data_IF_799946875072
#
_entry.id   IF_799946875072
#
_cell.length_a   1.000
_cell.length_b   1.000
_cell.length_c   1.000
_cell.angle_alpha   90.00
_cell.angle_beta   90.00
_cell.angle_gamma   90.00
#
_symmetry.space_group_name_H-M   'P 1'
#
loop_
_entity.id
_entity.type
_entity.pdbx_description
1 polymer ?
#
# COMPACT_ATOMS: atom_id res chain seq x y z
N UNK A 1 36.59 -9.40 -3.00
CA UNK A 1 35.49 -7.94 -2.84
C UNK A 1 34.19 -9.04 -3.98
N UNK A 2 33.26 -9.08 -3.51
CA UNK A 2 31.73 -8.81 -3.77
C UNK A 2 31.02 -8.08 -2.92
N UNK A 3 30.89 -6.86 -2.97
CA UNK A 3 29.80 -5.84 -2.05
C UNK A 3 28.75 -6.68 -2.10
N UNK A 4 28.41 -5.95 -0.66
CA UNK A 4 27.33 -6.49 0.03
C UNK A 4 25.85 -5.85 -0.49
N UNK A 5 25.16 -6.67 -0.81
CA UNK A 5 23.57 -5.85 -1.28
C UNK A 5 22.44 -6.34 0.14
N UNK A 6 22.89 -5.73 1.60
CA UNK A 6 22.31 -6.35 2.48
C UNK A 6 20.77 -5.05 1.72
N UNK A 7 19.54 -5.69 1.18
CA UNK A 7 18.53 -5.01 0.87
C UNK A 7 17.82 -4.79 2.62
N UNK A 8 18.39 -3.61 3.37
CA UNK A 8 17.87 -3.01 4.53
C UNK A 8 16.19 -2.53 4.23
N UNK A 9 15.78 -4.07 4.84
CA UNK A 9 14.17 -3.69 4.97
C UNK A 9 13.90 -3.11 6.38
N UNK A 10 13.72 -1.74 6.60
CA UNK A 10 13.75 -1.01 7.72
C UNK A 10 12.66 -1.40 7.83
N UNK A 11 11.66 -1.79 9.13
CA UNK A 11 10.63 -2.16 9.16
C UNK A 11 9.78 -1.32 9.84
N UNK A 12 9.84 -0.38 8.70
CA UNK A 12 8.81 0.98 9.06
C UNK A 12 7.80 0.68 10.00
N UNK A 13 7.63 0.90 11.39
CA UNK A 13 6.40 0.32 12.44
C UNK A 13 5.39 1.17 11.51
N UNK A 14 3.78 0.58 10.92
CA UNK A 14 2.56 0.93 10.30
C UNK A 14 1.84 1.00 11.68
N UNK A 15 1.10 1.22 11.50
CA UNK A 15 -0.19 1.40 12.27
C UNK A 15 -1.33 1.17 11.55
N UNK A 16 -2.11 -0.18 11.84
CA UNK A 16 -3.08 -0.56 10.41
C UNK A 16 -4.45 -0.29 11.13
N UNK A 17 -5.39 -0.15 10.56
CA UNK A 17 -6.74 -0.15 10.91
C UNK A 17 -7.21 -1.25 10.85
N UNK A 18 -8.40 -1.39 11.55
CA UNK A 18 -9.21 -2.37 11.21
C UNK A 18 -9.23 -3.23 9.80
N UNK A 19 -9.41 -4.74 9.52
CA UNK A 19 -9.36 -4.83 7.87
C UNK A 19 -11.08 -5.01 7.57
N UNK A 20 -10.72 -4.48 6.53
CA UNK A 20 -12.01 -4.31 5.21
C UNK A 20 -11.93 -6.10 4.96
N UNK A 21 -12.60 -6.70 4.53
CA UNK A 21 -12.77 -7.51 3.93
C UNK A 21 -14.41 -7.55 3.00
N UNK A 22 -14.82 -7.78 1.89
CA UNK A 22 -15.98 -8.04 0.77
C UNK A 22 -15.69 -9.35 1.02
N UNK A 23 -17.48 -9.34 0.57
CA UNK A 23 -17.69 -10.89 1.17
C UNK A 23 -17.40 -11.93 0.25
N UNK A 24 -16.79 -12.80 0.16
CA UNK A 24 -16.04 -14.00 -0.10
C UNK A 24 -14.51 -13.86 -0.93
N UNK A 25 -14.12 -12.35 -0.50
CA UNK A 25 -12.79 -12.23 -1.14
C UNK A 25 -12.21 -11.39 -0.46
N UNK A 26 -10.83 -11.08 -0.77
CA UNK A 26 -9.70 -10.87 -0.40
C UNK A 26 -10.02 -9.89 1.36
N UNK A 27 -9.45 -9.62 2.10
CA UNK A 27 -9.21 -8.90 3.25
C UNK A 27 -7.96 -7.82 3.25
N UNK A 28 -8.82 -6.70 2.98
CA UNK A 28 -7.56 -5.38 3.24
C UNK A 28 -7.42 -4.73 4.27
N UNK A 29 -6.29 -3.74 4.82
CA UNK A 29 -6.56 -3.08 5.47
C UNK A 29 -5.46 -1.56 5.08
N UNK A 30 -5.67 -0.65 5.65
CA UNK A 30 -5.08 0.37 5.31
C UNK A 30 -4.16 0.48 6.79
N UNK A 31 -3.22 1.50 6.45
CA UNK A 31 -1.67 1.85 7.52
C UNK A 31 -1.04 3.18 7.34
N UNK A 32 -0.70 3.37 8.45
CA UNK A 32 0.23 5.01 8.37
C UNK A 32 1.26 4.30 8.84
N UNK A 33 2.45 5.48 8.79
CA UNK A 33 3.41 5.21 9.59
C UNK A 33 3.65 6.81 9.94
N UNK A 34 4.87 6.58 10.75
CA UNK A 34 5.08 8.30 11.50
C UNK A 34 5.45 9.52 10.37
N UNK A 35 5.74 8.76 9.58
CA UNK A 35 6.20 9.93 8.93
C UNK A 35 4.92 10.51 8.04
N UNK A 36 3.80 9.58 7.90
CA UNK A 36 2.32 10.28 7.44
C UNK A 36 2.14 9.39 6.05
N UNK A 37 3.00 8.08 5.61
CA UNK A 37 2.98 7.80 4.31
C UNK A 37 1.88 6.88 4.22
N UNK A 38 1.07 6.46 3.38
CA UNK A 38 0.06 5.74 3.55
C UNK A 38 0.11 4.04 2.60
N UNK A 39 -0.15 3.21 3.27
CA UNK A 39 0.18 1.72 3.04
C UNK A 39 -1.40 1.08 2.75
N UNK A 40 -1.48 0.32 2.31
CA UNK A 40 -2.69 -0.81 1.90
C UNK A 40 -2.13 -2.35 1.33
N UNK A 41 -2.38 -3.52 2.51
CA UNK A 41 -1.62 -4.40 3.00
C UNK A 41 -3.05 -5.58 2.71
N UNK A 42 -2.59 -6.69 2.95
CA UNK A 42 -3.52 -7.92 3.17
C UNK A 42 -3.39 -8.07 4.71
N UNK A 43 -4.31 -9.00 5.36
CA UNK A 43 -4.40 -8.99 6.80
C UNK A 43 -3.96 -10.40 6.64
N UNK A 44 -2.98 -10.93 7.88
CA UNK A 44 -2.09 -11.71 7.98
C UNK A 44 -0.57 -11.78 6.91
N UNK A 45 -0.28 -11.04 6.29
CA UNK A 45 0.79 -10.62 5.56
C UNK A 45 1.42 -9.45 5.59
N UNK A 46 2.83 -9.11 5.98
CA UNK A 46 3.48 -7.97 6.27
C UNK A 46 3.60 -7.05 4.86
N UNK A 47 3.65 -8.00 3.54
CA UNK A 47 3.32 -7.50 2.55
C UNK A 47 2.62 -6.07 2.01
N UNK A 48 3.30 -5.24 2.00
CA UNK A 48 2.12 -4.12 1.38
C UNK A 48 2.22 -3.54 0.21
N UNK A 49 1.41 -2.63 -0.32
CA UNK A 49 1.75 -2.14 -1.60
C UNK A 49 2.64 -0.19 -1.19
N UNK A 50 3.57 0.07 -1.33
CA UNK A 50 4.11 1.06 -1.61
C UNK A 50 4.48 1.71 -2.74
N UNK A 51 4.72 2.90 -2.91
CA UNK A 51 4.96 3.56 -4.80
C UNK A 51 5.66 4.56 -4.10
N UNK A 52 6.29 5.78 -4.67
CA UNK A 52 6.13 6.90 -4.80
C UNK A 52 5.26 8.05 -4.58
N UNK A 53 5.40 8.71 -3.86
CA UNK A 53 4.32 10.17 -3.68
C UNK A 53 3.95 10.22 -5.25
N UNK A 54 4.32 10.57 -5.98
CA UNK A 54 4.34 10.88 -7.27
C UNK A 54 3.48 9.91 -7.87
N UNK A 55 3.78 8.16 -7.99
CA UNK A 55 2.77 7.41 -8.40
C UNK A 55 1.09 7.52 -7.77
N UNK A 56 1.49 7.28 -6.39
CA UNK A 56 0.10 7.50 -5.77
C UNK A 56 -0.92 8.70 -5.83
N UNK A 57 -0.07 10.07 -6.50
CA UNK A 57 -1.14 11.14 -6.82
C UNK A 57 -1.27 10.98 -7.68
N UNK A 58 -0.86 10.76 -8.66
CA UNK A 58 -1.35 10.47 -10.29
C UNK A 58 -2.24 9.20 -10.14
N UNK A 59 -2.32 8.49 -9.61
CA UNK A 59 -3.32 7.31 -9.24
C UNK A 59 -4.81 8.11 -9.18
N UNK A 60 -4.45 8.41 -7.43
CA UNK A 60 -5.31 9.32 -7.31
C UNK A 60 -6.22 10.17 -8.00
N UNK A 61 -5.39 11.22 -8.68
CA UNK A 61 -5.71 12.04 -9.59
C UNK A 61 -7.02 11.27 -10.68
N UNK A 62 -6.11 10.26 -10.84
CA UNK A 62 -7.07 9.16 -12.24
C UNK A 62 -7.99 9.05 -11.68
N UNK A 63 -8.29 8.68 -10.37
CA UNK A 63 -9.55 7.45 -10.01
C UNK A 63 -10.56 8.90 -9.71
N UNK A 64 -10.11 10.39 -9.24
CA UNK A 64 -11.12 11.22 -9.08
C UNK A 64 -11.87 11.77 -10.46
N UNK A 65 -10.34 11.65 -11.60
CA UNK A 65 -11.11 11.70 -13.14
C UNK A 65 -12.34 10.95 -13.84
N UNK A 66 -12.19 9.79 -12.77
CA UNK A 66 -13.22 8.26 -13.71
C UNK A 66 -12.38 7.66 -14.95
N UNK A 67 -10.93 8.31 -14.76
CA UNK A 67 -10.05 7.54 -15.66
C UNK A 67 -9.44 6.26 -15.41
N UNK A 68 -9.63 5.84 -13.82
CA UNK A 68 -9.45 4.56 -13.33
C UNK A 68 -10.75 3.65 -13.23
N UNK A 69 -11.82 4.39 -13.54
CA UNK A 69 -13.23 3.53 -13.27
C UNK A 69 -13.26 2.00 -14.12
N UNK A 70 -12.55 2.07 -14.93
CA UNK A 70 -12.24 -0.10 -15.36
C UNK A 70 -11.27 -0.74 -14.36
N UNK A 71 -10.92 -0.17 -13.36
CA UNK A 71 -10.28 -1.06 -12.54
C UNK A 71 -11.32 -1.10 -11.00
N UNK A 72 -12.46 -1.18 -11.07
CA UNK A 72 -13.26 -1.26 -10.30
C UNK A 72 -14.53 -2.12 -11.01
N UNK A 73 -14.02 -2.50 -11.92
CA UNK A 73 -15.03 -4.04 -12.77
C UNK A 73 -14.99 -5.60 -13.04
#
# INVERSE_FOLDING_TARGET
>A
MKTSETASTVRTHIAWSEPFCSEGANCFRFGRDAAGRAYIGTTGSGAHVSDSVEALRALVSAVKAGAADHLLA
#
